data_IF_799758222424
#
_entry.id   IF_799758222424
#
_cell.length_a   1.000
_cell.length_b   1.000
_cell.length_c   1.000
_cell.angle_alpha   90.00
_cell.angle_beta   90.00
_cell.angle_gamma   90.00
#
_symmetry.space_group_name_H-M   'P 1'
#
loop_
_entity.id
_entity.type
_entity.pdbx_description
1 polymer ?
#
# COMPACT_ATOMS: atom_id res chain seq x y z
N UNK A 1 -21.68 11.62 -1.22
CA UNK A 1 -21.54 10.90 -2.48
C UNK A 1 -20.18 11.27 -2.50
N UNK A 2 -18.92 9.73 -2.50
CA UNK A 2 -17.76 10.17 -2.54
C UNK A 2 -16.82 9.66 -3.70
N UNK A 3 -16.92 11.55 -4.42
CA UNK A 3 -16.49 11.61 -6.14
C UNK A 3 -15.58 10.38 -6.42
N UNK A 4 -14.69 10.19 -5.45
CA UNK A 4 -13.58 9.17 -6.28
C UNK A 4 -14.07 7.52 -6.02
N UNK A 5 -15.55 7.31 -5.40
CA UNK A 5 -15.96 6.06 -5.91
C UNK A 5 -16.79 5.74 -6.67
N UNK A 6 -17.42 6.93 -7.65
CA UNK A 6 -17.93 7.02 -8.72
C UNK A 6 -17.31 6.18 -10.14
N UNK A 7 -15.97 7.04 -10.07
CA UNK A 7 -15.01 6.26 -11.37
C UNK A 7 -14.75 4.83 -11.28
N UNK A 8 -15.42 3.78 -10.39
CA UNK A 8 -15.70 2.59 -10.01
C UNK A 8 -16.30 2.13 -10.21
N UNK A 9 -17.70 2.42 -9.82
CA UNK A 9 -18.98 2.46 -9.84
C UNK A 9 -19.24 1.68 -11.49
N UNK A 10 -19.04 2.49 -12.46
CA UNK A 10 -19.17 2.10 -14.10
C UNK A 10 -18.39 1.37 -14.29
N UNK A 11 -17.66 0.90 -14.16
CA UNK A 11 -16.45 -0.13 -14.56
C UNK A 11 -16.99 -1.63 -14.84
N UNK A 12 -16.61 -2.39 -16.01
CA UNK A 12 -16.42 -3.53 -15.85
C UNK A 12 -15.89 -4.47 -14.90
N UNK A 13 -16.43 -5.56 -14.55
CA UNK A 13 -15.43 -6.80 -13.67
C UNK A 13 -14.07 -6.94 -14.29
N UNK A 14 -13.90 -6.78 -15.37
CA UNK A 14 -12.60 -6.68 -16.21
C UNK A 14 -11.65 -5.33 -15.83
N UNK A 15 -12.22 -4.19 -16.35
CA UNK A 15 -11.65 -2.81 -15.49
C UNK A 15 -11.55 -2.67 -14.11
N UNK A 16 -12.59 -3.00 -13.35
CA UNK A 16 -11.99 -2.79 -12.17
C UNK A 16 -10.79 -4.26 -11.21
N UNK A 17 -10.61 -5.46 -12.03
CA UNK A 17 -9.52 -6.42 -11.84
C UNK A 17 -8.20 -5.68 -12.16
N UNK A 18 -8.48 -5.18 -13.45
CA UNK A 18 -6.91 -4.24 -13.76
C UNK A 18 -7.32 -2.84 -12.80
N UNK A 19 -7.78 -2.47 -12.30
CA UNK A 19 -7.34 -1.37 -11.41
C UNK A 19 -7.01 -1.90 -10.03
N UNK A 20 -7.35 -2.98 -9.75
CA UNK A 20 -7.20 -3.59 -8.04
C UNK A 20 -5.14 -4.22 -8.58
N UNK A 21 -5.20 -5.16 -9.70
CA UNK A 21 -3.64 -5.03 -10.31
C UNK A 21 -2.46 -4.10 -9.81
N UNK A 22 -2.99 -2.58 -10.72
CA UNK A 22 -2.58 -1.49 -11.01
C UNK A 22 -2.10 -1.10 -9.29
N UNK A 23 -3.56 -0.85 -8.41
CA UNK A 23 -2.74 -0.52 -7.24
C UNK A 23 -1.94 -1.69 -6.64
N UNK A 24 -2.09 -2.83 -6.54
CA UNK A 24 -1.01 -4.06 -6.28
C UNK A 24 0.44 -3.65 -6.64
N UNK A 25 0.26 -3.31 -7.87
CA UNK A 25 2.12 -2.76 -8.41
C UNK A 25 2.70 -1.67 -7.66
N UNK A 26 1.66 -0.87 -7.53
CA UNK A 26 2.30 0.58 -7.07
C UNK A 26 2.54 0.26 -5.59
N UNK A 27 1.64 -0.81 -4.74
CA UNK A 27 2.27 -1.15 -3.78
C UNK A 27 3.91 -1.69 -3.68
N UNK A 28 3.70 -2.68 -4.50
CA UNK A 28 4.66 -3.57 -4.61
C UNK A 28 6.35 -2.30 -4.83
N UNK A 29 6.22 -1.25 -5.89
CA UNK A 29 7.21 -0.70 -6.20
C UNK A 29 7.49 0.29 -4.99
N UNK A 30 6.60 0.57 -4.18
CA UNK A 30 6.65 1.25 -2.94
C UNK A 30 7.84 0.32 -1.94
N UNK A 31 7.22 -0.50 -1.49
CA UNK A 31 8.12 -1.49 -0.60
C UNK A 31 9.33 -1.72 -1.31
N UNK A 32 9.52 -2.37 -2.28
CA UNK A 32 10.52 -2.67 -3.59
C UNK A 32 11.63 -1.42 -2.79
N UNK A 33 11.03 -0.09 -2.71
CA UNK A 33 11.76 1.23 -3.20
C UNK A 33 12.54 1.26 -1.57
N UNK A 34 11.68 1.10 -0.64
CA UNK A 34 12.01 1.47 0.72
C UNK A 34 13.35 0.11 1.15
N UNK A 35 13.06 -1.35 0.75
CA UNK A 35 13.59 -2.00 0.88
C UNK A 35 15.13 -1.76 0.19
N UNK A 36 15.34 -1.17 -1.00
CA UNK A 36 16.10 -0.97 -1.15
C UNK A 36 17.34 -0.16 -0.74
N UNK A 37 16.54 1.36 -0.16
CA UNK A 37 17.15 2.02 0.84
C UNK A 37 17.36 1.45 1.71
N UNK A 38 17.18 0.80 2.35
CA UNK A 38 17.50 0.33 3.75
C UNK A 38 18.66 -1.27 2.81
N UNK A 39 18.96 -1.74 2.13
CA UNK A 39 20.12 -2.42 1.82
C UNK A 39 21.04 -1.91 1.30
N UNK A 40 20.67 -0.67 0.87
CA UNK A 40 21.96 0.27 0.82
C UNK A 40 23.26 0.61 2.07
N UNK A 41 21.76 0.93 3.00
CA UNK A 41 22.29 1.50 4.15
C UNK A 41 23.00 0.30 4.65
N UNK A 42 23.13 -0.74 4.44
CA UNK A 42 23.58 -1.68 5.20
C UNK A 42 23.01 -2.57 6.27
N UNK A 43 21.67 -1.80 6.58
CA UNK A 43 20.47 -2.01 7.81
C UNK A 43 20.11 -3.45 7.10
N UNK A 44 19.69 -4.26 7.80
CA UNK A 44 19.20 -6.18 7.81
C UNK A 44 17.30 -5.19 8.14
N UNK A 45 16.61 -5.70 7.35
CA UNK A 45 15.33 -4.99 7.18
C UNK A 45 14.55 -5.90 8.09
N UNK A 46 13.75 -5.47 9.20
CA UNK A 46 13.30 -6.05 10.41
C UNK A 46 11.81 -6.29 9.94
N UNK A 47 11.63 -7.80 10.48
CA UNK A 47 10.47 -7.65 9.92
C UNK A 47 9.23 -7.55 11.04
N UNK A 48 8.42 -6.72 10.79
CA UNK A 48 7.14 -6.78 12.27
C UNK A 48 5.94 -7.40 12.03
N UNK A 49 6.06 -8.24 12.39
CA UNK A 49 5.20 -9.78 11.66
C UNK A 49 4.96 -10.85 11.67
N UNK A 50 3.96 -11.29 11.54
CA UNK A 50 4.14 -13.17 10.99
C UNK A 50 2.96 -12.80 9.34
N UNK A 51 2.74 -11.76 8.98
CA UNK A 51 2.32 -11.37 8.21
C UNK A 51 3.06 -12.06 6.62
N UNK A 52 2.58 -13.42 6.15
CA UNK A 52 2.92 -14.06 4.47
C UNK A 52 3.03 -12.70 3.59
N UNK A 53 2.47 -11.11 3.71
CA UNK A 53 3.10 -10.41 2.75
C UNK A 53 4.47 -9.90 2.75
N UNK A 54 5.15 -9.84 1.59
CA UNK A 54 6.71 -9.98 1.37
C UNK A 54 7.13 -8.21 1.09
N UNK A 55 5.52 -7.81 1.60
CA UNK A 55 6.04 -5.97 1.81
C UNK A 55 6.98 -5.23 2.95
N UNK A 56 8.27 -5.26 2.55
CA UNK A 56 8.75 -4.33 3.67
C UNK A 56 8.86 -2.77 3.12
N UNK A 57 8.48 -2.02 4.39
CA UNK A 57 8.27 -0.96 4.73
C UNK A 57 9.16 -0.38 5.69
N UNK A 58 9.89 1.03 5.16
CA UNK A 58 10.37 1.80 6.30
C UNK A 58 9.45 2.39 7.40
N UNK A 59 9.57 2.30 9.00
CA UNK A 59 9.09 3.24 9.84
C UNK A 59 10.01 3.95 10.12
N UNK A 60 9.71 5.12 10.26
CA UNK A 60 10.55 6.49 11.05
C UNK A 60 11.02 6.32 12.52
N UNK A 61 12.14 6.02 12.88
CA UNK A 61 12.22 5.88 14.25
C UNK A 61 12.31 6.75 15.03
N UNK A 62 12.25 8.24 14.70
CA UNK A 62 12.54 9.48 15.14
C UNK A 62 11.86 9.89 16.54
N UNK A 63 11.09 9.19 17.16
CA UNK A 63 10.80 9.78 18.27
C UNK A 63 9.33 9.88 18.48
N UNK A 64 8.95 10.40 17.55
CA UNK A 64 7.34 10.98 17.58
C UNK A 64 6.06 9.99 17.47
N UNK A 65 5.85 9.52 18.52
CA UNK A 65 4.91 8.21 18.76
C UNK A 65 3.82 8.76 17.86
N UNK A 66 3.16 9.88 17.49
CA UNK A 66 2.01 10.08 16.55
C UNK A 66 2.40 9.85 15.06
N UNK A 67 3.91 10.16 14.76
CA UNK A 67 3.94 9.70 13.38
C UNK A 67 4.48 8.74 13.27
N UNK A 68 5.07 7.93 14.30
CA UNK A 68 5.05 6.40 14.28
C UNK A 68 3.65 5.39 14.23
N UNK A 69 2.98 6.00 14.88
CA UNK A 69 1.22 5.16 14.93
C UNK A 69 0.88 5.58 13.80
N UNK A 70 0.69 6.64 12.89
CA UNK A 70 0.49 7.04 11.57
C UNK A 70 0.64 6.43 10.33
N UNK A 71 2.13 6.04 10.17
CA UNK A 71 2.70 4.87 9.15
C UNK A 71 2.52 3.59 9.78
N UNK A 72 2.64 3.14 10.70
CA UNK A 72 1.95 1.90 11.01
C UNK A 72 0.63 1.60 10.90
N UNK A 73 -0.16 2.26 11.09
CA UNK A 73 -1.60 2.34 10.49
C UNK A 73 -1.92 2.17 8.86
N UNK A 74 -0.91 2.73 8.70
CA UNK A 74 -1.32 2.95 6.66
C UNK A 74 -0.42 1.36 6.02
N UNK A 75 1.03 1.30 6.68
CA UNK A 75 1.64 -0.16 6.80
C UNK A 75 0.37 -1.23 6.69
N UNK A 76 -0.35 -1.24 8.12
CA UNK A 76 -1.38 -2.59 8.12
C UNK A 76 -2.21 -2.30 7.09
N UNK A 77 -2.59 -1.14 6.56
CA UNK A 77 -3.84 -1.03 5.87
C UNK A 77 -3.29 -1.62 4.20
N UNK A 78 -1.98 -1.45 4.08
CA UNK A 78 -1.53 -1.79 2.78
C UNK A 78 -0.92 -3.29 2.85
N UNK A 79 -0.84 -3.43 4.15
CA UNK A 79 -0.67 -5.53 3.97
C UNK A 79 -1.98 -5.81 3.96
N UNK A 80 -3.34 -5.57 4.51
CA UNK A 80 -4.62 -6.00 4.20
C UNK A 80 -5.01 -5.52 2.83
N UNK A 81 -4.73 -4.35 2.00
CA UNK A 81 -5.27 -4.30 0.82
C UNK A 81 -3.94 -5.49 -0.05
N UNK A 82 -2.84 -5.46 0.16
CA UNK A 82 -1.93 -6.67 -0.21
C UNK A 82 -3.02 -8.29 -0.49
N UNK A 83 -3.40 -8.34 0.59
CA UNK A 83 -3.71 -9.52 0.89
C UNK A 83 -5.36 -9.80 0.05
N UNK A 84 -5.96 -8.60 0.09
CA UNK A 84 -7.57 -8.96 -0.43
C UNK A 84 -7.07 -8.54 -1.79
N UNK A 85 -6.26 -8.07 -2.41
CA UNK A 85 -5.93 -7.77 -3.90
C UNK A 85 -5.53 -9.34 -4.39
N UNK A 86 -4.63 -10.08 -3.85
CA UNK A 86 -4.31 -11.14 -3.82
C UNK A 86 -5.21 -11.82 -4.30
N UNK A 87 -6.04 -12.31 -3.74
CA UNK A 87 -7.29 -12.73 -3.34
C UNK A 87 -8.46 -12.77 -4.39
N UNK A 88 -8.36 -11.44 -5.24
CA UNK A 88 -9.20 -11.17 -6.05
C UNK A 88 -8.65 -11.23 -7.35
N UNK A 89 -7.00 -11.20 -7.50
CA UNK A 89 -6.18 -11.53 -8.38
C UNK A 89 -6.52 -12.83 -9.23
N UNK A 90 -6.14 -14.39 -8.05
CA UNK A 90 -6.05 -15.21 -8.23
C UNK A 90 -7.89 -16.25 -8.53
N UNK A 91 -8.71 -15.21 -7.95
CA UNK A 91 -10.07 -15.48 -8.78
C UNK A 91 -10.51 -16.55 -6.87
N UNK A 92 -9.51 -16.25 -5.83
CA UNK A 92 -10.27 -16.67 -4.86
C UNK A 92 -11.52 -16.40 -3.83
N UNK A 93 -11.59 -14.63 -4.48
CA UNK A 93 -12.27 -13.64 -3.67
C UNK A 93 -13.00 -13.20 -5.16
N UNK A 94 -13.91 -13.01 -5.58
CA UNK A 94 -15.09 -12.53 -6.81
C UNK A 94 -14.75 -10.79 -6.33
N UNK A 95 -14.59 -10.21 -7.54
CA UNK A 95 -14.28 -9.04 -7.70
C UNK A 95 -15.79 -7.66 -7.59
N UNK A 96 -16.84 -8.75 -7.79
CA UNK A 96 -18.39 -8.05 -7.72
C UNK A 96 -18.57 -7.79 -5.93
N UNK A 97 -17.98 -8.63 -5.48
CA UNK A 97 -17.87 -8.44 -4.13
C UNK A 97 -17.14 -7.51 -2.85
N UNK A 98 -16.03 -6.89 -3.54
CA UNK A 98 -15.62 -5.98 -3.87
C UNK A 98 -16.09 -4.42 -4.07
N UNK A 99 -16.66 -4.08 -2.91
CA UNK A 99 -17.49 -2.43 -3.34
C UNK A 99 -16.71 -1.62 -3.71
N UNK A 100 -16.73 -0.57 -4.65
CA UNK A 100 -16.31 0.45 -5.82
C UNK A 100 -16.00 1.59 -4.35
N UNK A 101 -16.43 2.11 -3.46
CA UNK A 101 -15.63 2.73 -2.38
C UNK A 101 -14.45 2.27 -2.02
N UNK A 102 -14.24 1.17 -1.84
CA UNK A 102 -13.46 0.16 -1.09
C UNK A 102 -11.77 0.28 -1.94
N UNK A 103 -12.20 0.83 -3.25
CA UNK A 103 -10.97 0.85 -4.54
C UNK A 103 -10.74 2.55 -4.33
N UNK A 104 -11.43 2.82 -3.79
CA UNK A 104 -11.32 4.56 -3.66
C UNK A 104 -10.19 5.00 -2.76
N UNK A 105 -11.07 4.04 -1.67
CA UNK A 105 -9.48 4.07 -0.22
C UNK A 105 -8.44 3.01 -0.56
N UNK A 106 -8.60 2.34 -1.51
CA UNK A 106 -7.38 1.39 -1.70
C UNK A 106 -6.37 2.74 -2.56
N UNK A 107 -6.79 2.85 -3.44
CA UNK A 107 -6.27 4.17 -3.48
C UNK A 107 -5.38 5.50 -3.40
N UNK A 108 -6.67 5.85 -1.74
CA UNK A 108 -5.94 7.14 -1.23
C UNK A 108 -5.38 6.53 -0.26
N UNK A 109 -4.99 5.32 0.26
CA UNK A 109 -4.01 4.26 1.12
C UNK A 109 -2.79 4.62 0.66
N UNK A 110 -2.98 4.18 -0.56
CA UNK A 110 -1.20 4.38 -1.79
C UNK A 110 -1.08 5.52 -2.13
N UNK A 111 -1.76 6.17 -2.37
CA UNK A 111 -1.07 7.70 -2.19
C UNK A 111 -0.37 7.88 -1.32
N UNK A 112 -1.12 8.11 0.11
CA UNK A 112 -0.66 8.15 1.55
C UNK A 112 0.79 7.49 1.45
N UNK A 113 0.92 6.29 1.12
CA UNK A 113 2.55 5.36 1.18
C UNK A 113 3.31 5.65 0.32
N UNK A 114 2.83 6.70 -0.73
CA UNK A 114 4.29 7.21 -1.83
C UNK A 114 4.21 8.65 -1.69
N UNK A 115 3.45 9.17 -0.50
CA UNK A 115 3.85 10.57 0.11
C UNK A 115 4.35 10.58 1.00
N UNK A 116 4.47 9.26 1.71
CA UNK A 116 5.65 9.57 3.01
C UNK A 116 7.02 8.99 2.63
N UNK A 117 6.79 7.78 1.56
CA UNK A 117 8.21 7.45 1.16
C UNK A 117 8.83 8.33 0.17
N UNK A 118 8.06 9.15 -0.87
CA UNK A 118 8.55 10.84 -1.31
C UNK A 118 9.24 11.91 -0.84
N UNK A 119 8.30 11.93 1.10
CA UNK A 119 9.15 12.85 2.29
C UNK A 119 10.43 12.17 2.83
N UNK A 120 10.57 10.99 2.74
CA UNK A 120 11.43 10.18 3.03
C UNK A 120 13.28 10.85 2.24
N UNK A 121 12.33 10.43 0.44
CA UNK A 121 13.92 10.96 -0.22
C UNK A 121 14.11 12.72 0.03
N UNK A 122 13.31 13.31 0.54
CA UNK A 122 13.83 14.65 0.81
C UNK A 122 14.29 15.21 1.83
N UNK A 123 13.92 14.13 3.19
CA UNK A 123 14.55 14.39 4.48
C UNK A 123 16.18 14.01 4.39
N UNK A 124 16.69 13.06 3.35
CA UNK A 124 17.82 12.32 3.62
C UNK A 124 18.80 13.05 3.05
N UNK A 125 18.65 14.89 2.16
CA UNK A 125 19.56 14.92 1.79
C UNK A 125 19.94 16.49 1.81
N UNK A 126 19.70 16.54 3.42
CA UNK A 126 20.13 17.79 4.40
C UNK A 126 21.26 17.31 5.06
#
# INVERSE_FOLDING_TARGET
MNLAAERYVALSDSSRRLAVLALRLRLEAVASEASREISMEGLAPQRVGDVKARLFFVLDPSGDESVFLAQLRVVHLARHIYGISSDVLHGRSSIVNLPPFLLAEWEAAVRDLEGIAQQKERGSGA
#
